data_IF_257752691709
#
_entry.id   IF_257752691709
#
_cell.length_a   1.000
_cell.length_b   1.000
_cell.length_c   1.000
_cell.angle_alpha   90.00
_cell.angle_beta   90.00
_cell.angle_gamma   90.00
#
_symmetry.space_group_name_H-M   'P 1'
#
loop_
_entity.id
_entity.type
_entity.pdbx_description
1 polymer ?
#
# COMPACT_ATOMS: atom_id res chain seq x y z
N UNK A 1 29.08 -38.45 24.47
CA UNK A 1 29.56 -36.99 23.79
C UNK A 1 28.35 -36.62 22.93
N UNK A 2 27.32 -35.71 23.36
CA UNK A 2 26.67 -34.91 22.56
C UNK A 2 26.82 -34.77 21.15
N UNK A 3 26.07 -35.05 20.31
CA UNK A 3 26.10 -35.47 18.99
C UNK A 3 25.11 -33.57 18.34
N UNK A 4 25.77 -32.60 18.37
CA UNK A 4 25.09 -31.08 18.54
C UNK A 4 24.79 -31.59 16.65
N UNK A 5 23.48 -31.64 16.19
CA UNK A 5 23.36 -31.43 14.81
C UNK A 5 23.32 -29.88 14.66
N UNK A 6 23.81 -29.36 13.53
CA UNK A 6 23.70 -28.04 12.83
C UNK A 6 22.53 -28.41 11.97
N UNK A 7 21.70 -27.57 11.96
CA UNK A 7 20.64 -27.64 10.64
C UNK A 7 21.14 -25.99 9.74
N UNK A 8 21.51 -26.06 8.48
CA UNK A 8 21.73 -25.08 7.94
C UNK A 8 20.22 -23.89 7.95
N UNK A 9 20.49 -22.91 8.82
CA UNK A 9 19.22 -21.72 8.92
C UNK A 9 18.94 -21.31 7.37
N UNK A 10 17.45 -22.09 7.14
CA UNK A 10 16.92 -21.66 5.52
C UNK A 10 16.37 -20.47 5.89
N UNK A 11 16.45 -19.27 5.40
CA UNK A 11 15.44 -18.51 5.74
C UNK A 11 14.16 -18.21 5.25
N UNK A 12 13.26 -17.80 6.12
CA UNK A 12 11.61 -18.34 5.10
C UNK A 12 11.72 -17.13 4.38
N UNK A 13 10.82 -17.67 3.41
CA UNK A 13 10.29 -16.07 2.26
C UNK A 13 9.13 -15.17 3.11
N UNK A 14 8.90 -15.52 4.42
CA UNK A 14 8.05 -14.54 4.91
C UNK A 14 8.93 -13.97 6.31
N UNK A 15 10.47 -14.03 6.21
CA UNK A 15 10.95 -13.43 7.09
C UNK A 15 11.14 -11.97 7.05
N UNK A 16 10.66 -11.51 8.15
CA UNK A 16 10.64 -10.00 8.11
C UNK A 16 9.25 -9.57 7.85
N UNK A 17 8.43 -10.31 6.49
CA UNK A 17 7.32 -9.58 6.96
C UNK A 17 6.03 -10.13 7.32
N UNK A 18 5.03 -9.06 7.64
CA UNK A 18 4.23 -8.34 8.77
C UNK A 18 3.03 -8.92 8.04
N UNK A 19 1.88 -9.21 8.77
CA UNK A 19 0.60 -9.38 8.39
C UNK A 19 -0.04 -8.73 7.77
N UNK A 20 -0.07 -7.31 8.75
CA UNK A 20 -0.14 -6.23 8.17
C UNK A 20 0.33 -5.78 6.65
N UNK A 21 1.24 -5.78 6.38
CA UNK A 21 2.36 -5.56 5.31
C UNK A 21 1.69 -6.60 3.89
N UNK A 22 1.24 -8.07 4.36
CA UNK A 22 0.94 -8.83 3.47
C UNK A 22 -0.44 -8.29 3.25
N UNK A 23 -1.75 -8.13 4.13
CA UNK A 23 -2.78 -7.37 3.82
C UNK A 23 -2.69 -6.74 2.88
N UNK A 24 -1.86 -5.49 2.82
CA UNK A 24 -1.86 -4.47 1.81
C UNK A 24 -1.77 -4.94 0.99
N UNK A 25 -0.39 -6.16 0.14
CA UNK A 25 -0.23 -6.38 -0.97
C UNK A 25 -1.65 -7.32 -1.08
N UNK A 26 -2.45 -7.98 -0.76
CA UNK A 26 -3.37 -9.17 -1.27
C UNK A 26 -4.80 -7.71 -1.23
N UNK A 27 -4.68 -6.62 -0.88
CA UNK A 27 -5.78 -5.59 -0.72
C UNK A 27 -6.84 -5.87 -1.62
N UNK A 28 -6.33 -5.60 -3.22
CA UNK A 28 -6.57 -5.88 -4.00
C UNK A 28 -8.02 -7.07 -4.33
N UNK A 29 -7.45 -8.08 -3.68
CA UNK A 29 -7.93 -9.31 -4.23
C UNK A 29 -9.28 -9.39 -3.09
N UNK A 30 -8.56 -9.33 -1.93
CA UNK A 30 -9.84 -9.09 -0.61
C UNK A 30 -11.02 -8.05 -0.99
N UNK A 31 -10.63 -6.81 -2.00
CA UNK A 31 -11.88 -5.44 -1.83
C UNK A 31 -12.33 -6.14 -3.27
N UNK A 32 -11.95 -6.64 -4.29
CA UNK A 32 -12.71 -6.96 -5.58
C UNK A 32 -13.57 -8.48 -4.81
N UNK A 33 -13.31 -9.11 -4.45
CA UNK A 33 -14.25 -10.36 -3.19
C UNK A 33 -15.35 -9.90 -2.40
N UNK A 34 -15.39 -8.32 -2.03
CA UNK A 34 -16.09 -7.66 -1.69
C UNK A 34 -17.82 -7.28 -1.55
N UNK A 35 -17.90 -6.68 -3.10
CA UNK A 35 -18.73 -5.87 -3.98
C UNK A 35 -20.08 -7.00 -4.48
N UNK A 36 -20.98 -7.08 -3.32
CA UNK A 36 -22.34 -8.07 -4.07
C UNK A 36 -23.21 -7.10 -5.00
N UNK A 37 -22.48 -6.93 -6.14
CA UNK A 37 -23.70 -6.51 -6.89
C UNK A 37 -24.39 -8.02 -7.28
N UNK A 38 -25.63 -7.34 -7.08
CA UNK A 38 -26.68 -9.04 -7.26
C UNK A 38 -27.14 -8.74 -8.17
N UNK A 39 -26.19 -9.12 -9.21
CA UNK A 39 -26.80 -10.35 -10.33
C UNK A 39 -25.81 -11.09 -10.27
N UNK A 40 -26.33 -12.55 -10.36
CA UNK A 40 -25.68 -13.97 -10.91
C UNK A 40 -23.95 -14.14 -10.78
N UNK A 41 -23.84 -15.05 -9.71
CA UNK A 41 -22.97 -15.85 -9.21
C UNK A 41 -22.43 -16.59 -10.51
N UNK A 42 -20.93 -16.73 -10.88
CA UNK A 42 -20.21 -17.43 -11.29
C UNK A 42 -18.85 -18.23 -11.26
N UNK A 43 -18.58 -17.17 -9.96
CA UNK A 43 -16.76 -17.39 -9.53
C UNK A 43 -16.98 -17.14 -8.12
N UNK A 44 -17.58 -17.83 -6.85
CA UNK A 44 -17.19 -17.30 -5.55
C UNK A 44 -15.67 -16.54 -5.62
N UNK A 45 -15.00 -15.49 -5.11
CA UNK A 45 -13.95 -15.47 -4.98
C UNK A 45 -13.91 -15.61 -3.53
N UNK A 46 -14.50 -15.73 -2.51
CA UNK A 46 -14.02 -16.34 -1.20
C UNK A 46 -13.90 -17.71 -1.06
N UNK A 47 -13.20 -18.11 -1.68
CA UNK A 47 -12.36 -19.35 -1.64
C UNK A 47 -11.17 -19.23 -0.94
N UNK A 48 -10.99 -20.37 0.23
CA UNK A 48 -9.64 -20.47 0.70
C UNK A 48 -8.79 -20.67 -0.55
N UNK A 49 -8.62 -21.54 -1.20
CA UNK A 49 -8.03 -21.68 -2.47
C UNK A 49 -7.19 -20.47 -3.38
N UNK A 50 -8.60 -20.06 -3.67
CA UNK A 50 -7.89 -18.45 -4.35
C UNK A 50 -7.27 -17.36 -3.16
N UNK A 51 -7.79 -17.10 -2.20
CA UNK A 51 -6.65 -16.83 -1.41
C UNK A 51 -5.05 -17.42 -1.24
N UNK A 52 -4.97 -18.51 -1.29
CA UNK A 52 -3.96 -18.98 -1.10
C UNK A 52 -3.50 -18.94 -2.72
N UNK A 53 -3.58 -18.67 -3.86
CA UNK A 53 -3.45 -18.53 -5.14
C UNK A 53 -2.38 -17.43 -5.08
N UNK A 54 -3.24 -15.73 -4.44
CA UNK A 54 -3.38 -14.62 -4.51
C UNK A 54 -2.14 -14.58 -3.32
N UNK A 55 -1.93 -15.17 -2.19
CA UNK A 55 -0.89 -15.00 -1.48
C UNK A 55 0.62 -15.67 -2.52
N UNK A 56 0.41 -16.88 -2.50
CA UNK A 56 1.84 -16.63 -3.53
C UNK A 56 2.08 -16.09 -4.75
N UNK A 57 1.13 -15.48 -5.86
CA UNK A 57 1.56 -14.45 -6.41
C UNK A 57 1.89 -13.04 -6.02
N UNK A 58 1.60 -13.21 -5.03
CA UNK A 58 2.32 -11.56 -4.21
C UNK A 58 3.38 -12.04 -4.27
N UNK A 59 3.65 -13.35 -3.49
CA UNK A 59 4.96 -13.16 -3.20
C UNK A 59 6.03 -13.32 -4.14
N UNK A 60 5.80 -13.73 -4.85
CA UNK A 60 6.36 -13.59 -6.57
C UNK A 60 6.73 -12.60 -7.04
N UNK A 61 5.86 -11.92 -6.90
CA UNK A 61 5.95 -10.56 -7.46
C UNK A 61 6.43 -9.23 -6.55
N UNK A 62 7.05 -9.86 -4.96
CA UNK A 62 7.78 -9.14 -4.07
C UNK A 62 8.83 -9.74 -4.82
N UNK A 63 9.11 -10.54 -5.21
CA UNK A 63 10.65 -11.13 -5.28
C UNK A 63 11.10 -12.34 -4.53
N UNK A 64 10.31 -12.41 -3.73
CA UNK A 64 10.56 -13.41 -2.21
C UNK A 64 10.40 -14.64 -2.51
N UNK A 65 9.77 -15.54 -3.71
CA UNK A 65 9.39 -17.09 -3.84
C UNK A 65 9.68 -16.65 -5.78
N UNK A 66 10.82 -17.75 -5.92
CA UNK A 66 10.84 -17.87 -7.47
C UNK A 66 9.72 -18.35 -8.44
N UNK A 67 9.59 -17.63 -9.69
CA UNK A 67 8.31 -18.10 -10.48
C UNK A 67 8.08 -20.04 -10.82
N UNK A 68 9.51 -20.00 -11.31
CA UNK A 68 9.53 -21.57 -10.91
C UNK A 68 8.84 -22.54 -9.82
N UNK A 69 8.78 -21.92 -8.88
CA UNK A 69 8.08 -22.30 -7.72
C UNK A 69 6.99 -22.28 -7.52
N UNK A 70 6.26 -21.00 -8.39
CA UNK A 70 4.32 -20.98 -8.62
C UNK A 70 4.01 -21.99 -9.80
N UNK A 71 4.85 -22.31 -10.71
CA UNK A 71 4.56 -23.05 -11.90
C UNK A 71 4.69 -24.46 -11.21
N UNK A 72 5.46 -25.30 -10.19
CA UNK A 72 5.69 -26.29 -9.49
C UNK A 72 4.29 -26.29 -8.89
N UNK A 73 4.07 -25.63 -8.03
CA UNK A 73 2.79 -25.47 -7.09
C UNK A 73 1.25 -25.42 -7.63
N UNK A 74 1.45 -24.53 -8.81
CA UNK A 74 0.38 -25.22 -9.99
C UNK A 74 -0.11 -26.00 -10.54
N UNK A 75 1.23 -26.92 -10.76
CA UNK A 75 0.96 -28.55 -11.35
C UNK A 75 0.61 -29.07 -10.40
N UNK A 76 1.88 -29.79 -9.40
CA UNK A 76 1.38 -30.52 -8.28
C UNK A 76 2.10 -29.95 -6.74
N UNK A 77 0.66 -30.04 -6.36
CA UNK A 77 1.10 -29.42 -4.62
C UNK A 77 1.16 -30.48 -3.82
N UNK A 78 1.33 -31.92 -4.10
CA UNK A 78 1.74 -33.08 -3.51
C UNK A 78 3.19 -33.38 -3.13
N UNK A 79 4.13 -32.84 -3.84
CA UNK A 79 5.53 -33.44 -3.71
C UNK A 79 6.25 -31.97 -3.65
N UNK A 80 7.43 -32.28 -3.03
CA UNK A 80 8.63 -31.47 -3.22
C UNK A 80 8.56 -30.23 -2.51
N UNK A 81 9.01 -29.34 -3.33
CA UNK A 81 9.08 -27.84 -2.33
C UNK A 81 7.48 -27.15 -2.48
N UNK A 82 6.94 -27.57 -3.29
CA UNK A 82 5.18 -27.17 -3.45
C UNK A 82 4.44 -27.18 -2.57
N UNK A 83 5.03 -28.26 -1.49
CA UNK A 83 3.96 -29.19 -0.66
C UNK A 83 4.67 -28.28 0.04
N UNK A 84 6.52 -27.67 0.60
CA UNK A 84 6.57 -26.71 1.56
C UNK A 84 5.95 -25.49 1.95
N UNK A 85 5.94 -25.05 0.45
CA UNK A 85 4.96 -23.91 0.17
C UNK A 85 3.43 -23.76 0.68
N UNK A 86 3.12 -24.94 0.48
CA UNK A 86 1.63 -24.96 0.84
C UNK A 86 1.71 -24.88 2.24
N UNK A 87 2.10 -25.73 3.25
CA UNK A 87 1.88 -25.85 4.41
C UNK A 87 2.70 -24.48 5.45
N UNK A 88 3.76 -23.55 4.25
CA UNK A 88 3.66 -22.25 4.75
C UNK A 88 2.73 -21.25 4.73
N UNK A 89 2.45 -21.81 3.40
CA UNK A 89 0.59 -20.66 3.04
C UNK A 89 -0.17 -21.09 4.34
N UNK A 90 -0.21 -22.45 4.59
CA UNK A 90 -1.28 -22.58 5.99
C UNK A 90 -1.05 -21.96 7.61
N UNK A 91 0.37 -21.97 7.66
CA UNK A 91 0.67 -21.12 8.90
C UNK A 91 0.68 -19.32 8.55
N UNK A 92 0.59 -19.00 7.27
CA UNK A 92 0.19 -17.88 6.89
C UNK A 92 -1.52 -17.26 7.29
N UNK A 93 -2.30 -18.25 6.89
CA UNK A 93 -3.81 -18.37 7.09
C UNK A 93 -4.50 -18.32 8.59
N UNK A 94 -3.47 -19.68 9.24
CA UNK A 94 -3.90 -19.58 10.14
C UNK A 94 -3.23 -18.12 11.52
N UNK A 95 -2.52 -17.89 11.11
CA UNK A 95 -2.08 -16.35 11.79
C UNK A 95 -3.06 -15.52 11.38
N UNK A 96 -3.24 -15.14 10.41
CA UNK A 96 -4.24 -14.32 9.61
C UNK A 96 -5.49 -14.30 10.47
N UNK A 97 -6.02 -15.35 11.05
CA UNK A 97 -7.31 -16.11 11.68
C UNK A 97 -6.83 -15.70 13.30
N UNK A 98 -5.79 -16.08 14.01
CA UNK A 98 -5.21 -15.77 15.05
C UNK A 98 -5.69 -14.42 15.62
N UNK A 99 -4.81 -13.54 14.90
CA UNK A 99 -4.81 -12.26 14.46
C UNK A 99 -6.08 -11.58 14.57
N UNK A 100 -7.28 -12.19 14.33
CA UNK A 100 -8.33 -11.62 13.85
C UNK A 100 -8.44 -10.55 12.99
N UNK A 101 -7.72 -11.13 11.81
CA UNK A 101 -7.94 -10.53 9.95
C UNK A 101 -9.11 -11.29 9.48
N UNK A 102 -9.15 -12.27 9.76
CA UNK A 102 -10.10 -13.15 9.05
C UNK A 102 -10.80 -14.39 9.61
N UNK A 103 -12.36 -14.44 9.57
CA UNK A 103 -12.76 -15.78 10.01
C UNK A 103 -12.87 -16.47 8.90
N UNK A 104 -12.70 -17.77 9.54
CA UNK A 104 -13.21 -19.08 8.41
C UNK A 104 -14.57 -19.20 9.04
N UNK A 105 -15.40 -18.85 7.49
CA UNK A 105 -17.07 -19.08 7.35
C UNK A 105 -17.34 -20.77 7.83
N UNK A 106 -18.20 -21.12 9.00
CA UNK A 106 -18.28 -22.17 9.12
C UNK A 106 -19.57 -22.57 8.68
N UNK A 107 -20.28 -21.97 8.45
CA UNK A 107 -21.44 -22.37 7.99
C UNK A 107 -22.01 -23.20 6.48
N UNK A 108 -21.06 -22.71 5.69
CA UNK A 108 -21.58 -23.40 4.41
C UNK A 108 -20.46 -23.99 3.91
N UNK A 109 -20.29 -25.30 4.58
CA UNK A 109 -18.91 -26.56 4.24
C UNK A 109 -19.71 -26.92 2.31
N UNK A 110 -19.15 -27.01 1.43
CA UNK A 110 -19.29 -27.28 -0.01
C UNK A 110 -19.61 -28.57 -0.11
N UNK A 111 -20.73 -29.05 -0.43
CA UNK A 111 -20.79 -30.78 -0.13
C UNK A 111 -20.27 -31.54 -0.57
N UNK A 112 -18.48 -31.19 -0.83
CA UNK A 112 -17.48 -32.59 -1.46
C UNK A 112 -16.63 -32.41 0.01
N UNK A 113 -17.59 -32.11 1.58
CA UNK A 113 -17.00 -32.44 2.47
C UNK A 113 -17.85 -34.18 2.97
N UNK A 114 -18.67 -34.81 2.37
CA UNK A 114 -19.36 -35.87 2.34
C UNK A 114 -18.34 -36.88 2.73
N UNK A 115 -17.43 -36.25 3.07
CA UNK A 115 -16.87 -38.38 3.05
C UNK A 115 -16.53 -38.30 4.73
N UNK A 116 -18.05 -39.01 5.35
CA UNK A 116 -17.51 -39.67 7.04
C UNK A 116 -16.40 -39.99 7.43
N UNK A 117 -14.99 -39.95 7.24
CA UNK A 117 -13.91 -40.86 7.70
C UNK A 117 -12.84 -39.88 8.34
N UNK A 118 -13.05 -38.51 8.00
CA UNK A 118 -11.46 -37.83 9.28
C UNK A 118 -11.77 -37.56 10.03
N UNK A 119 -10.99 -38.69 11.23
CA UNK A 119 -11.19 -38.94 12.37
C UNK A 119 -9.42 -37.85 12.63
N UNK A 120 -10.24 -37.18 13.35
CA UNK A 120 -9.21 -35.75 14.18
C UNK A 120 -7.67 -35.84 13.46
N UNK A 121 -7.72 -34.41 12.68
CA UNK A 121 -6.10 -33.59 12.60
C UNK A 121 -6.80 -32.34 12.54
N UNK A 122 -6.33 -31.11 12.92
CA UNK A 122 -7.03 -30.32 12.66
C UNK A 122 -6.17 -29.53 11.25
N UNK A 123 -6.62 -30.39 10.28
CA UNK A 123 -6.34 -29.93 8.61
C UNK A 123 -7.19 -28.95 8.57
N UNK A 124 -6.81 -27.72 8.15
CA UNK A 124 -7.94 -26.71 7.18
C UNK A 124 -8.46 -27.48 5.93
N UNK A 125 -10.02 -27.47 5.98
CA UNK A 125 -10.28 -27.87 4.98
C UNK A 125 -9.73 -27.59 3.63
N UNK A 126 -9.05 -28.80 2.59
CA UNK A 126 -9.15 -28.04 1.66
C UNK A 126 -9.76 -28.83 0.55
N UNK A 127 -9.65 -27.18 -0.95
CA UNK A 127 -10.67 -27.25 -1.68
C UNK A 127 -12.40 -26.61 -1.32
N UNK A 128 -12.78 -25.46 -0.97
CA UNK A 128 -14.17 -25.03 -0.79
C UNK A 128 -14.11 -24.37 0.45
N UNK A 129 -13.23 -24.50 1.32
CA UNK A 129 -14.02 -23.34 2.47
C UNK A 129 -14.01 -22.05 2.31
N UNK A 130 -14.65 -20.95 2.92
CA UNK A 130 -15.22 -20.00 3.19
C UNK A 130 -14.71 -19.21 3.98
N UNK A 131 -14.01 -17.96 3.60
CA UNK A 131 -13.73 -17.07 4.46
C UNK A 131 -14.21 -15.88 4.77
N UNK A 132 -14.50 -15.23 5.37
CA UNK A 132 -14.86 -13.50 5.52
C UNK A 132 -13.61 -12.63 6.28
N UNK A 133 -13.81 -11.35 5.86
CA UNK A 133 -12.98 -10.49 6.73
C UNK A 133 -13.51 -9.89 7.89
N UNK A 134 -13.01 -9.73 9.29
CA UNK A 134 -12.53 -8.87 9.82
C UNK A 134 -13.23 -7.41 10.10
N UNK A 135 -14.25 -6.81 11.03
CA UNK A 135 -14.54 -5.17 10.77
C UNK A 135 -13.07 -4.59 10.76
N UNK A 136 -11.66 -5.37 11.76
CA UNK A 136 -10.52 -4.98 11.66
C UNK A 136 -9.42 -4.70 10.52
N UNK A 137 -9.76 -6.01 9.76
CA UNK A 137 -9.59 -6.09 8.02
C UNK A 137 -10.07 -4.68 7.65
N UNK A 138 -11.16 -4.64 7.40
CA UNK A 138 -12.08 -3.85 6.91
C UNK A 138 -12.09 -2.44 7.23
N UNK A 139 -11.33 -2.07 8.36
CA UNK A 139 -10.72 -0.44 8.56
C UNK A 139 -9.39 -0.27 8.57
N UNK A 140 -8.88 -1.47 8.60
CA UNK A 140 -7.46 -1.03 8.20
C UNK A 140 -7.23 -1.24 6.40
N UNK A 141 -7.56 -1.52 6.05
CA UNK A 141 -8.06 -1.77 4.18
C UNK A 141 -8.40 -0.76 3.50
N UNK A 142 -9.33 -0.09 4.62
CA UNK A 142 -9.94 1.44 4.08
C UNK A 142 -9.27 2.70 4.58
N UNK A 143 -8.71 2.36 5.36
CA UNK A 143 -7.43 3.66 6.07
C UNK A 143 -6.22 3.59 4.84
N UNK A 144 -5.73 2.34 4.67
CA UNK A 144 -4.48 2.58 3.66
C UNK A 144 -5.21 3.08 2.40
N UNK A 145 -5.99 2.51 1.80
CA UNK A 145 -6.58 2.95 0.66
C UNK A 145 -6.64 4.29 0.32
N UNK A 146 -7.17 4.44 1.13
CA UNK A 146 -7.96 5.98 1.48
C UNK A 146 -6.43 7.08 1.92
N UNK A 147 -5.37 6.54 2.44
CA UNK A 147 -4.46 7.36 2.09
C UNK A 147 -2.98 7.01 1.17
N UNK A 148 -3.51 5.72 0.75
CA UNK A 148 -2.98 5.87 -0.87
C UNK A 148 -3.86 6.35 -1.59
N UNK A 149 -4.83 6.29 -2.32
CA UNK A 149 -5.93 7.68 -3.19
C UNK A 149 -5.20 9.07 -2.52
N UNK A 150 -5.42 9.35 -1.12
CA UNK A 150 -5.18 10.41 -1.18
C UNK A 150 -3.61 10.72 -1.31
N UNK A 151 -2.62 10.32 -1.25
CA UNK A 151 -1.36 9.99 -1.95
C UNK A 151 -0.63 10.14 -3.09
N UNK A 152 -1.79 9.62 -3.63
CA UNK A 152 -1.36 9.11 -5.22
C UNK A 152 -2.20 10.74 -5.98
N UNK A 153 -3.22 11.03 -5.11
CA UNK A 153 -3.51 12.52 -6.10
C UNK A 153 -2.34 13.25 -5.45
N UNK A 154 -1.23 13.68 -6.28
CA UNK A 154 0.06 14.15 -6.15
C UNK A 154 -0.33 15.63 -5.58
N UNK A 155 1.43 16.21 -5.40
CA UNK A 155 1.88 17.42 -4.90
C UNK A 155 0.96 18.21 -4.32
N UNK A 156 -0.26 17.86 -3.52
CA UNK A 156 -0.75 18.74 -2.20
C UNK A 156 -1.57 17.23 -1.59
N UNK A 157 -0.94 16.63 -1.19
CA UNK A 157 -2.01 15.62 0.03
C UNK A 157 -2.08 16.54 1.73
N UNK A 158 -3.12 16.30 1.73
CA UNK A 158 -3.64 17.07 3.07
C UNK A 158 -2.49 17.03 4.31
N UNK A 159 -2.25 18.54 4.90
CA UNK A 159 -1.75 18.47 6.09
C UNK A 159 -0.41 19.62 5.32
N UNK A 160 0.27 20.43 6.58
CA UNK A 160 1.40 21.11 6.44
C UNK A 160 2.70 20.32 5.47
N UNK A 161 2.42 20.02 4.62
CA UNK A 161 3.83 19.51 4.11
C UNK A 161 5.02 20.01 3.58
N UNK A 162 5.83 19.85 4.48
CA UNK A 162 7.54 20.60 3.31
C UNK A 162 7.58 20.13 2.41
N UNK A 163 7.51 20.46 1.36
CA UNK A 163 8.06 20.22 -0.15
C UNK A 163 9.71 19.92 -0.50
N UNK A 164 9.94 19.22 -1.15
CA UNK A 164 11.10 19.38 -1.86
C UNK A 164 11.40 20.35 -2.96
N UNK A 165 10.45 21.74 -2.92
CA UNK A 165 10.56 22.21 -3.94
C UNK A 165 10.28 23.60 -3.56
N UNK A 166 11.68 25.03 -3.93
CA UNK A 166 11.69 26.17 -3.81
C UNK A 166 10.26 26.59 -4.20
N UNK A 167 9.46 27.65 -3.62
CA UNK A 167 9.07 28.48 -4.28
C UNK A 167 9.41 29.99 -3.69
N UNK A 168 9.27 31.29 -4.38
CA UNK A 168 9.63 32.95 -3.93
C UNK A 168 8.60 33.25 -3.71
N UNK A 169 8.41 32.86 -2.46
CA UNK A 169 7.06 33.73 -1.45
C UNK A 169 7.74 34.65 -0.61
N UNK A 170 6.60 35.22 0.50
CA UNK A 170 7.02 36.32 1.24
C UNK A 170 7.70 35.71 2.73
N UNK A 171 7.79 34.81 2.57
CA UNK A 171 8.84 33.80 3.66
C UNK A 171 10.30 33.50 3.39
N UNK A 172 11.18 34.13 3.40
CA UNK A 172 11.92 33.71 3.13
C UNK A 172 13.14 33.41 4.03
N UNK A 173 13.53 31.95 4.47
CA UNK A 173 14.05 31.40 5.08
C UNK A 173 15.55 31.07 4.73
N UNK A 174 16.04 31.12 3.57
CA UNK A 174 17.05 30.70 2.31
C UNK A 174 18.25 31.43 1.63
N UNK A 175 19.08 31.08 1.31
CA UNK A 175 19.72 31.60 0.40
C UNK A 175 19.66 32.21 -0.78
N UNK A 176 20.06 33.13 -1.30
CA UNK A 176 19.28 33.77 -2.32
C UNK A 176 19.94 33.52 -3.62
N UNK A 177 19.78 33.14 -4.64
CA UNK A 177 19.80 32.71 -6.20
C UNK A 177 19.60 33.45 -7.31
N UNK A 178 20.07 33.43 -8.06
CA UNK A 178 19.89 34.04 -9.62
C UNK A 178 18.20 33.82 -9.95
N UNK A 179 17.95 35.08 -10.95
CA UNK A 179 16.53 34.87 -11.40
C UNK A 179 16.48 34.35 -12.30
N UNK A 180 15.30 33.29 -12.26
CA UNK A 180 14.80 33.03 -13.82
C UNK A 180 13.59 32.84 -14.33
N UNK A 181 13.39 33.26 -15.83
CA UNK A 181 12.00 33.49 -15.96
C UNK A 181 11.48 32.40 -15.62
N UNK A 182 10.28 32.68 -14.85
CA UNK A 182 9.02 32.43 -13.65
C UNK A 182 9.34 32.23 -12.68
N UNK A 183 10.43 33.15 -12.06
CA UNK A 183 10.68 32.65 -10.66
C UNK A 183 9.48 34.56 -10.06
N UNK A 184 8.65 34.17 -8.97
CA UNK A 184 7.93 35.75 -8.41
C UNK A 184 9.32 36.97 -8.28
N UNK A 185 8.81 37.60 -8.85
CA UNK A 185 9.71 39.02 -8.36
C UNK A 185 10.29 39.30 -6.67
N UNK A 186 10.60 38.34 -6.31
CA UNK A 186 11.14 38.40 -4.47
C UNK A 186 12.98 38.65 -4.55
N UNK A 187 13.00 40.24 -4.73
CA UNK A 187 14.45 40.68 -4.98
C UNK A 187 15.09 40.72 -3.60
N UNK A 188 16.33 39.93 -3.72
CA UNK A 188 17.07 40.33 -2.95
C UNK A 188 17.81 41.83 -3.37
N UNK A 189 17.42 43.19 -2.90
CA UNK A 189 18.24 44.46 -3.51
C UNK A 189 19.82 44.49 -3.01
N UNK A 190 19.87 44.03 -1.95
CA UNK A 190 21.23 43.61 -1.30
C UNK A 190 22.25 42.99 -2.22
N UNK A 191 21.78 42.11 -2.47
CA UNK A 191 22.61 40.63 -2.93
C UNK A 191 22.70 40.79 -4.65
N UNK A 192 21.82 41.89 -5.11
CA UNK A 192 21.74 42.47 -6.39
C UNK A 192 22.51 43.66 -6.42
N UNK A 193 22.77 44.69 -5.97
CA UNK A 193 23.45 45.22 -5.52
C UNK A 193 24.88 44.60 -5.59
N UNK A 194 24.96 44.12 -4.52
CA UNK A 194 26.22 43.96 -4.95
C UNK A 194 26.81 42.68 -5.97
N UNK A 195 25.84 42.05 -6.66
CA UNK A 195 26.68 41.25 -7.98
C UNK A 195 26.64 42.59 -8.59
N UNK A 196 25.91 43.52 -9.09
CA UNK A 196 26.06 44.76 -9.91
C UNK A 196 27.70 45.13 -9.88
N UNK A 197 27.48 45.75 -8.17
CA UNK A 197 28.95 46.58 -7.89
C UNK A 197 30.20 45.42 -8.01
N UNK A 198 30.14 43.77 -7.97
CA UNK A 198 31.20 42.97 -8.19
C UNK A 198 31.51 43.37 -9.75
N UNK A 199 30.52 43.25 -10.49
CA UNK A 199 30.45 43.11 -11.89
C UNK A 199 31.41 44.78 -12.72
N UNK A 200 30.34 45.79 -12.04
CA UNK A 200 30.84 47.41 -13.05
C UNK A 200 32.31 47.87 -11.58
N UNK A 201 32.29 47.43 -10.47
CA UNK A 201 33.03 47.81 -9.49
C UNK A 201 31.99 49.05 -8.78
N UNK A 202 33.07 50.04 -8.16
CA UNK A 202 32.56 50.97 -7.64
C UNK A 202 32.18 52.40 -8.03
N UNK A 203 31.52 52.37 -9.14
CA UNK A 203 30.79 52.99 -9.58
C UNK A 203 29.48 53.90 -9.32
N UNK A 204 29.24 55.74 -9.07
CA UNK A 204 27.42 55.69 -9.65
C UNK A 204 27.56 56.25 -11.22
N UNK A 205 26.48 56.43 -11.70
CA UNK A 205 25.18 55.35 -11.68
C UNK A 205 25.70 53.92 -11.58
N UNK A 206 25.08 52.85 -10.99
CA UNK A 206 25.12 51.52 -11.39
C UNK A 206 24.54 50.97 -12.18
N UNK A 207 24.57 50.41 -12.88
CA UNK A 207 24.29 49.88 -14.44
C UNK A 207 23.84 48.52 -13.71
N UNK A 208 22.44 48.48 -13.65
CA UNK A 208 21.45 46.94 -13.28
C UNK A 208 21.36 46.18 -14.37
N UNK A 209 22.19 45.24 -15.05
CA UNK A 209 21.99 44.10 -15.74
C UNK A 209 20.98 42.88 -15.20
N UNK A 210 19.86 42.13 -15.98
CA UNK A 210 19.29 41.22 -15.87
C UNK A 210 19.87 39.91 -15.20
N UNK A 211 21.25 39.48 -15.24
CA UNK A 211 22.21 38.56 -14.58
C UNK A 211 22.70 39.22 -13.33
N UNK A 212 22.75 40.04 -12.65
CA UNK A 212 22.99 40.97 -11.27
C UNK A 212 21.48 40.38 -10.57
N UNK A 213 20.39 39.97 -11.02
CA UNK A 213 18.71 40.17 -10.49
C UNK A 213 19.39 38.93 -9.53
N UNK A 214 18.68 39.19 -8.33
CA UNK A 214 18.89 37.52 -7.09
C UNK A 214 17.93 37.92 -6.23
N UNK A 215 17.09 36.63 -6.56
CA UNK A 215 15.68 36.21 -5.50
C UNK A 215 15.69 35.33 -4.37
N UNK A 216 15.27 36.05 -3.28
CA UNK A 216 14.84 35.11 -2.18
C UNK A 216 14.18 33.98 -2.36
N UNK A 217 14.78 33.08 -2.13
CA UNK A 217 13.63 31.56 -1.83
C UNK A 217 13.50 31.77 -0.73
N UNK A 218 11.78 30.76 -1.03
CA UNK A 218 10.89 31.05 0.14
C UNK A 218 10.38 28.90 -0.46
N UNK A 219 10.10 28.58 1.45
CA UNK A 219 9.29 27.74 1.30
C UNK A 219 7.99 27.38 0.87
N UNK A 220 7.78 26.57 0.04
CA UNK A 220 6.36 26.43 -0.78
C UNK A 220 6.21 25.30 0.11
N UNK A 221 4.41 25.93 0.69
CA UNK A 221 3.21 25.36 1.63
C UNK A 221 2.44 25.07 0.76
N UNK A 222 1.61 24.15 0.32
CA UNK A 222 0.35 23.88 -0.42
C UNK A 222 -0.37 23.53 0.65
N UNK A 223 -1.92 23.69 0.17
CA UNK A 223 -3.41 23.42 0.97
C UNK A 223 -4.14 22.92 0.22
N UNK A 224 -5.11 21.72 0.26
CA UNK A 224 -6.07 21.10 -0.16
C UNK A 224 -7.14 20.72 0.83
N UNK A 225 -8.35 20.99 0.25
CA UNK A 225 -9.52 20.35 1.49
C UNK A 225 -10.34 19.30 0.47
N UNK A 226 -10.44 18.01 0.98
CA UNK A 226 -11.18 17.15 0.21
C UNK A 226 -12.59 17.18 1.03
N UNK A 227 -13.71 17.46 0.35
CA UNK A 227 -15.03 17.37 1.05
C UNK A 227 -16.00 15.53 0.83
N UNK A 228 -15.73 15.10 1.75
CA UNK A 228 -16.83 13.65 1.78
C UNK A 228 -18.45 14.27 1.91
N UNK A 229 -19.17 14.40 0.84
CA UNK A 229 -20.62 14.35 0.93
C UNK A 229 -21.37 13.06 1.23
N UNK A 230 -21.79 12.64 1.97
CA UNK A 230 -22.26 11.34 2.29
C UNK A 230 -23.77 11.96 2.54
N UNK A 231 -24.72 11.09 1.51
CA UNK A 231 -25.97 11.09 1.68
C UNK A 231 -26.87 10.32 2.96
N UNK A 232 -27.24 10.57 4.06
CA UNK A 232 -27.98 10.27 4.93
C UNK A 232 -29.50 10.17 4.80
N UNK A 233 -29.66 10.80 3.38
CA UNK A 233 -31.43 10.75 3.41
C UNK A 233 -31.81 8.96 3.45
N UNK A 234 -33.43 8.91 3.82
CA UNK A 234 -33.77 7.79 4.21
C UNK A 234 -34.18 7.12 3.14
N UNK A 235 -34.21 7.10 1.45
CA UNK A 235 -34.22 6.66 0.49
C UNK A 235 -32.88 5.82 0.08
N UNK A 236 -31.62 5.92 0.34
CA UNK A 236 -30.61 5.30 0.18
C UNK A 236 -30.60 4.20 1.22
N UNK A 237 -31.20 4.29 2.71
CA UNK A 237 -31.54 3.08 3.82
C UNK A 237 -32.37 1.90 3.36
N UNK A 238 -33.43 2.36 2.38
CA UNK A 238 -34.32 1.67 1.87
C UNK A 238 -33.95 0.52 0.68
N UNK A 239 -33.03 0.54 0.02
CA UNK A 239 -32.74 -0.06 -0.99
C UNK A 239 -31.48 -0.81 -0.68
N UNK A 240 -30.28 -0.41 0.99
CA UNK A 240 -29.15 -0.83 0.70
C UNK A 240 -29.47 -1.93 2.00
N UNK A 241 -29.57 -3.08 1.55
CA UNK A 241 -29.27 -4.11 2.69
C UNK A 241 -30.09 -4.22 4.19
N UNK A 242 -31.09 -4.64 3.89
CA UNK A 242 -32.09 -5.12 5.44
C UNK A 242 -33.20 -6.53 4.69
N UNK A 243 -32.71 -7.08 3.93
CA UNK A 243 -32.80 -8.59 3.52
C UNK A 243 -32.10 -9.69 3.83
#
# INVERSE_FOLDING_TARGET
MAITKFSKWIPSPLDGLSMEELLDQISEFLLQSGFRYGFQDVSNPRNLDALRQAIVEKLVEMGRIPESLLDQWLEDRAEGDAKRLDEMIDQVIRRLIEEGWMQADPQNPSPASLDETSQGSEDLPSGSARFELTDKSVDFLGFRLLRHLLGSLGRSSFGRHETAHFATGVEAYQATREYEFGDTINLDISSTLLHAVAREGLGVPIDLEYGDLMVRQAEYESSCSTVLLLDTSHSMILYGEDR
#
